data_IF_212452685232
#
_entry.id   IF_212452685232
#
_cell.length_a   1.000
_cell.length_b   1.000
_cell.length_c   1.000
_cell.angle_alpha   90.00
_cell.angle_beta   90.00
_cell.angle_gamma   90.00
#
_symmetry.space_group_name_H-M   'P 1'
#
loop_
_entity.id
_entity.type
_entity.pdbx_description
1 polymer ?
#
# COMPACT_ATOMS: atom_id res chain seq x y z
N UNK A 1 -2.58 0.85 -7.15
CA UNK A 1 -4.00 0.62 -6.62
C UNK A 1 -4.53 1.58 -5.31
N UNK A 2 -5.83 1.58 -4.80
CA UNK A 2 -6.74 2.90 -4.14
C UNK A 2 -7.28 2.30 -3.51
N UNK A 3 -7.79 2.73 -1.89
CA UNK A 3 -8.74 2.15 -1.29
C UNK A 3 -9.32 3.17 -0.15
N UNK A 4 -10.75 3.18 0.40
CA UNK A 4 -10.83 4.40 1.47
C UNK A 4 -11.29 3.30 2.76
N UNK A 5 -10.76 4.36 3.36
CA UNK A 5 -11.11 3.57 4.87
C UNK A 5 -11.18 5.55 5.87
N UNK A 6 -12.66 4.73 6.25
CA UNK A 6 -13.09 6.19 7.34
C UNK A 6 -12.59 7.60 7.20
N UNK A 7 -12.66 8.09 5.64
CA UNK A 7 -12.11 9.50 5.14
C UNK A 7 -10.48 9.43 5.26
N UNK A 8 -10.29 8.28 4.66
CA UNK A 8 -8.62 8.23 4.49
C UNK A 8 -8.70 7.71 3.06
N UNK A 9 -7.98 8.02 2.43
CA UNK A 9 -7.50 7.62 0.82
C UNK A 9 -6.01 6.85 0.74
N UNK A 10 -6.25 5.76 0.67
CA UNK A 10 -4.52 4.91 0.62
C UNK A 10 -4.52 4.32 -0.77
N UNK A 11 -3.06 4.43 -1.17
CA UNK A 11 -2.40 4.52 -2.57
C UNK A 11 -0.99 3.66 -2.53
N UNK A 12 -1.24 1.98 -3.12
CA UNK A 12 0.28 1.77 -3.13
C UNK A 12 0.65 1.88 -4.42
N UNK A 13 1.88 1.80 -4.22
CA UNK A 13 2.89 2.16 -5.63
C UNK A 13 3.80 1.29 -5.27
N UNK A 14 4.64 0.45 -6.60
CA UNK A 14 5.68 0.06 -6.50
C UNK A 14 6.75 0.42 -7.87
N UNK A 15 7.55 0.88 -7.26
CA UNK A 15 8.64 1.89 -7.99
C UNK A 15 10.17 0.26 -8.52
N UNK A 16 10.34 0.19 -9.11
CA UNK A 16 11.96 0.25 -9.85
C UNK A 16 12.93 0.91 -9.52
N UNK A 17 13.57 0.64 -8.60
CA UNK A 17 14.86 1.57 -8.41
C UNK A 17 16.13 1.23 -9.45
N UNK A 18 16.71 2.05 -9.69
CA UNK A 18 17.87 1.92 -10.86
C UNK A 18 19.21 1.04 -10.88
N UNK A 19 18.72 -0.16 -9.61
CA UNK A 19 19.43 -1.40 -8.81
C UNK A 19 18.78 -2.62 -9.70
N UNK A 20 17.95 -2.37 -9.78
CA UNK A 20 16.63 -3.61 -10.26
C UNK A 20 16.64 -3.87 -9.13
N UNK A 21 16.63 -3.65 -7.83
CA UNK A 21 15.19 -3.67 -7.04
C UNK A 21 13.91 -3.14 -7.17
N UNK A 22 13.00 -3.49 -6.50
CA UNK A 22 11.94 -2.92 -6.04
C UNK A 22 11.14 -2.62 -4.82
N UNK A 23 11.17 -1.04 -5.27
CA UNK A 23 10.12 -0.14 -3.98
C UNK A 23 9.14 -0.59 -3.69
N UNK A 24 8.80 -0.18 -2.66
CA UNK A 24 6.93 0.00 -2.37
C UNK A 24 6.68 0.96 -1.51
N UNK A 25 5.60 1.53 -1.81
CA UNK A 25 5.32 3.05 -1.04
C UNK A 25 3.74 3.18 -0.82
N UNK A 26 3.11 3.00 0.56
CA UNK A 26 2.25 3.27 0.24
C UNK A 26 1.74 4.63 1.08
N UNK A 27 1.09 5.55 0.37
CA UNK A 27 0.41 7.27 0.65
C UNK A 27 -0.93 6.91 1.02
N UNK A 28 -0.85 7.68 2.35
CA UNK A 28 -2.22 7.84 3.17
C UNK A 28 -2.38 8.65 2.96
N UNK A 29 -3.55 9.33 2.49
CA UNK A 29 -4.22 11.04 2.40
C UNK A 29 -5.57 11.23 2.72
N UNK A 30 -5.72 12.28 4.07
CA UNK A 30 -7.11 12.64 4.48
C UNK A 30 -8.03 13.56 3.45
N UNK A 31 -9.17 13.31 3.56
CA UNK A 31 -9.87 14.22 2.59
C UNK A 31 -10.23 15.34 3.31
N UNK A 32 -10.51 15.49 4.46
CA UNK A 32 -11.07 16.66 4.75
C UNK A 32 -9.64 17.50 5.72
N UNK A 33 -8.46 16.91 5.91
CA UNK A 33 -7.48 17.84 6.55
C UNK A 33 -6.25 18.18 5.69
N UNK A 34 -6.15 18.13 4.36
CA UNK A 34 -4.79 18.26 3.79
C UNK A 34 -3.68 17.76 4.34
N UNK A 35 -4.01 16.25 4.68
CA UNK A 35 -2.99 15.75 5.35
C UNK A 35 -2.55 14.62 4.11
N UNK A 36 -1.25 14.28 4.28
CA UNK A 36 -0.68 13.10 3.18
C UNK A 36 0.53 12.77 4.12
N UNK A 37 0.70 11.08 4.28
CA UNK A 37 1.71 10.60 4.94
C UNK A 37 2.33 9.53 3.90
N UNK A 38 3.58 9.47 3.71
CA UNK A 38 3.82 8.57 2.60
C UNK A 38 4.37 7.73 3.58
N UNK A 39 4.82 6.29 3.44
CA UNK A 39 5.31 5.29 4.55
C UNK A 39 6.21 3.95 3.20
N UNK A 40 6.90 4.14 3.13
CA UNK A 40 8.36 3.87 2.50
C UNK A 40 8.71 2.04 3.44
N UNK A 41 8.98 1.47 2.37
CA UNK A 41 9.23 0.38 3.12
C UNK A 41 10.73 -0.02 2.39
N UNK A 42 11.42 -0.53 3.61
CA UNK A 42 13.11 -0.05 2.89
C UNK A 42 13.70 -1.83 3.08
N UNK A 43 14.63 -1.80 2.66
CA UNK A 43 15.42 -2.98 2.96
C UNK A 43 14.70 -4.62 2.42
N UNK A 44 13.25 -4.54 1.89
CA UNK A 44 12.71 -5.36 1.31
C UNK A 44 12.89 -5.50 -0.10
N UNK A 45 13.56 -6.65 -0.61
CA UNK A 45 13.56 -6.91 -2.39
C UNK A 45 12.29 -7.99 -2.69
N UNK A 46 12.32 -7.57 -3.66
CA UNK A 46 10.70 -8.51 -4.58
C UNK A 46 11.83 -9.08 -5.58
N UNK A 47 11.43 -10.20 -6.41
CA UNK A 47 11.81 -11.10 -7.68
C UNK A 47 10.92 -10.36 -8.47
N UNK A 48 9.75 -9.89 -8.51
CA UNK A 48 8.77 -9.27 -9.57
C UNK A 48 7.75 -8.41 -8.88
N UNK A 49 7.07 -7.94 -10.30
CA UNK A 49 6.54 -6.34 -10.07
C UNK A 49 4.52 -7.28 -9.23
N UNK A 50 4.45 -8.08 -9.45
CA UNK A 50 3.33 -9.00 -8.67
C UNK A 50 3.62 -9.54 -7.24
N UNK A 51 4.55 -9.90 -7.09
CA UNK A 51 5.29 -10.22 -5.21
C UNK A 51 4.92 -8.79 -4.78
N UNK A 52 5.37 -7.63 -5.65
CA UNK A 52 5.49 -6.83 -4.45
C UNK A 52 3.96 -5.77 -4.49
N UNK A 53 3.23 -5.87 -5.27
CA UNK A 53 1.68 -5.58 -5.75
C UNK A 53 0.63 -6.37 -4.20
N UNK A 54 1.63 -7.81 -3.95
CA UNK A 54 0.67 -8.63 -3.69
C UNK A 54 1.27 -8.31 -1.97
N UNK A 55 2.32 -7.97 -1.47
CA UNK A 55 2.91 -7.46 -0.36
C UNK A 55 1.66 -6.33 -0.09
N UNK A 56 1.43 -5.31 -1.41
CA UNK A 56 1.06 -4.01 -0.84
C UNK A 56 -0.53 -4.12 -0.39
N UNK A 57 -1.16 -5.21 -1.12
CA UNK A 57 -2.88 -5.68 -0.58
C UNK A 57 -2.90 -5.81 0.79
N UNK A 58 -1.87 -6.87 0.55
CA UNK A 58 -1.78 -7.75 2.30
C UNK A 58 -1.78 -6.42 3.64
N UNK A 59 -0.98 -5.56 3.54
CA UNK A 59 -0.52 -4.31 3.99
C UNK A 59 -1.50 -3.60 3.99
N UNK A 60 -1.99 -3.12 2.59
CA UNK A 60 -3.72 -2.47 2.69
C UNK A 60 -4.48 -2.78 3.70
N UNK A 61 -4.79 -4.19 3.57
CA UNK A 61 -6.05 -5.19 4.35
C UNK A 61 -5.69 -4.96 5.88
N UNK A 62 -4.40 -5.31 6.25
CA UNK A 62 -3.67 -5.52 7.52
C UNK A 62 -4.21 -4.14 8.24
N UNK A 63 -4.09 -3.12 7.32
CA UNK A 63 -4.27 -1.25 7.78
C UNK A 63 -5.84 -1.57 8.27
N UNK A 64 -6.59 -1.61 7.21
CA UNK A 64 -7.96 -1.53 6.96
C UNK A 64 -8.79 -2.38 7.77
N UNK A 65 -8.62 -3.66 8.01
CA UNK A 65 -9.19 -5.03 8.17
C UNK A 65 -10.17 -5.51 7.28
N UNK A 66 -9.95 -5.10 6.26
CA UNK A 66 -11.47 -5.44 5.17
C UNK A 66 -10.14 -6.54 4.09
N UNK A 67 -10.77 -7.52 3.92
CA UNK A 67 -10.43 -8.54 2.84
C UNK A 67 -10.69 -7.80 1.34
N UNK A 68 -9.73 -8.55 0.65
CA UNK A 68 -9.76 -8.23 -1.05
C UNK A 68 -11.73 -8.68 -1.37
N UNK A 69 -12.33 -9.56 -0.70
CA UNK A 69 -13.81 -10.10 -1.32
C UNK A 69 -14.52 -8.97 -0.50
N UNK A 70 -14.08 -7.82 0.13
CA UNK A 70 -14.93 -6.66 1.25
C UNK A 70 -14.71 -6.97 2.84
N UNK A 71 -14.59 -8.50 3.01
CA UNK A 71 -15.17 -8.93 4.25
C UNK A 71 -14.31 -8.20 5.60
N UNK A 72 -14.94 -8.28 6.41
CA UNK A 72 -13.81 -7.34 7.61
C UNK A 72 -12.84 -8.78 8.03
N UNK A 73 -12.09 -8.78 8.30
CA UNK A 73 -11.20 -9.77 8.87
C UNK A 73 -10.85 -9.02 10.28
N UNK A 74 -10.99 -9.91 11.37
CA UNK A 74 -10.90 -10.10 12.70
C UNK A 74 -9.44 -10.98 13.14
#
# INVERSE_FOLDING_TARGET
>A
MFRYVGGWELHGCVEADLIGSISVLIVARHFARAAVRPHYYTGLSFESYNEAAGFIERQVESVTGVGDDGSLQF
#
